data_IF_590500723327
#
_entry.id   IF_590500723327
#
_cell.length_a   1.000
_cell.length_b   1.000
_cell.length_c   1.000
_cell.angle_alpha   90.00
_cell.angle_beta   90.00
_cell.angle_gamma   90.00
#
_symmetry.space_group_name_H-M   'P 1'
#
loop_
_entity.id
_entity.type
_entity.pdbx_description
1 polymer ?
#
# COMPACT_ATOMS: atom_id res chain seq x y z
N UNK A 1 12.28 22.76 13.45
CA UNK A 1 10.91 22.98 12.92
C UNK A 1 10.72 21.97 11.50
N UNK A 2 9.20 21.50 11.54
CA UNK A 2 9.07 21.06 11.12
C UNK A 2 9.14 21.30 9.44
N UNK A 3 9.78 20.54 8.27
CA UNK A 3 10.02 21.47 7.11
C UNK A 3 8.13 21.31 6.46
N UNK A 4 7.88 22.29 5.78
CA UNK A 4 7.04 22.04 4.88
C UNK A 4 7.03 21.07 3.84
N UNK A 5 5.93 20.62 3.08
CA UNK A 5 5.86 19.45 2.00
C UNK A 5 6.75 19.57 0.90
N UNK A 6 6.65 20.74 1.09
CA UNK A 6 7.09 21.54 -0.98
C UNK A 6 8.80 21.35 -0.64
N UNK A 7 9.22 21.44 0.68
CA UNK A 7 10.39 21.82 1.05
C UNK A 7 10.81 20.31 1.53
N UNK A 8 10.09 19.58 2.18
CA UNK A 8 10.64 18.06 2.13
C UNK A 8 11.12 17.67 0.53
N UNK A 9 9.58 17.03 -0.46
CA UNK A 9 9.75 16.60 -1.42
C UNK A 9 11.17 17.48 -2.30
N UNK A 10 11.07 18.82 -2.56
CA UNK A 10 12.53 19.41 -3.34
C UNK A 10 13.78 18.90 -2.50
N UNK A 11 14.10 18.54 -1.02
CA UNK A 11 15.28 18.21 -0.99
C UNK A 11 15.64 16.99 -0.39
N UNK A 12 15.01 15.97 -0.28
CA UNK A 12 14.52 14.56 0.18
C UNK A 12 15.67 13.93 -1.28
N UNK A 13 15.71 13.90 -1.83
CA UNK A 13 15.84 13.47 -3.22
C UNK A 13 17.34 13.69 -3.58
N UNK A 14 17.90 14.55 -2.78
CA UNK A 14 19.38 14.92 -3.73
C UNK A 14 20.16 14.56 -3.97
N UNK A 15 20.97 13.58 -4.39
CA UNK A 15 22.34 12.90 -4.49
C UNK A 15 23.49 13.90 -4.15
N UNK A 16 23.86 13.04 -3.16
CA UNK A 16 25.24 14.66 -1.97
C UNK A 16 26.34 13.57 -2.49
N UNK A 17 26.04 12.67 -3.41
CA UNK A 17 27.55 12.12 -3.80
C UNK A 17 28.22 12.91 -5.08
N UNK A 18 26.99 13.15 -6.10
CA UNK A 18 27.40 13.57 -7.41
C UNK A 18 26.78 14.83 -7.31
N UNK A 19 26.12 15.60 -6.31
CA UNK A 19 25.80 16.61 -6.19
C UNK A 19 24.82 16.73 -7.10
N UNK A 20 23.86 16.56 -7.67
CA UNK A 20 22.69 16.59 -8.21
C UNK A 20 21.84 16.83 -7.77
N UNK A 21 20.78 17.47 -8.31
CA UNK A 21 19.30 17.97 -7.58
C UNK A 21 17.83 16.55 -7.51
N UNK A 22 18.66 15.70 -8.47
CA UNK A 22 17.81 14.42 -8.42
C UNK A 22 18.67 13.06 -8.18
N UNK A 23 18.36 12.29 -7.62
CA UNK A 23 18.93 10.89 -7.73
C UNK A 23 19.49 10.19 -8.86
N UNK A 24 20.63 9.86 -8.82
CA UNK A 24 21.20 8.66 -10.07
C UNK A 24 19.90 7.69 -10.06
N UNK A 25 19.94 7.09 -11.44
CA UNK A 25 19.32 6.54 -11.58
C UNK A 25 20.13 4.98 -11.54
N UNK A 26 19.88 4.23 -11.14
CA UNK A 26 20.67 2.77 -10.80
C UNK A 26 19.92 1.50 -10.96
N UNK A 27 20.37 1.32 -11.87
CA UNK A 27 19.56 -0.15 -13.43
C UNK A 27 21.04 -0.77 -12.78
N UNK A 28 20.34 -2.11 -12.72
CA UNK A 28 21.00 -3.26 -11.97
C UNK A 28 20.76 -4.69 -12.01
N UNK A 29 20.98 -5.59 -12.18
CA UNK A 29 20.62 -7.13 -12.18
C UNK A 29 21.41 -7.74 -10.85
N UNK A 30 22.58 -8.55 -11.27
CA UNK A 30 23.40 -8.74 -10.35
C UNK A 30 24.22 -7.74 -9.48
N UNK A 31 24.18 -7.52 -8.09
CA UNK A 31 24.92 -6.47 -7.11
C UNK A 31 26.16 -7.16 -6.36
N UNK A 32 27.58 -6.76 -6.80
CA UNK A 32 28.65 -7.43 -6.53
C UNK A 32 28.87 -6.56 -4.81
N UNK A 33 28.81 -7.86 -4.16
CA UNK A 33 29.58 -7.93 -2.77
C UNK A 33 31.36 -7.50 -3.02
N UNK A 34 32.30 -7.13 -1.39
CA UNK A 34 33.07 -6.41 -1.57
C UNK A 34 34.05 -7.58 -1.05
N UNK A 35 33.21 -8.40 -0.60
CA UNK A 35 33.90 -10.04 0.07
C UNK A 35 33.04 -10.91 0.33
N UNK A 36 33.28 -11.68 0.62
CA UNK A 36 32.48 -13.08 1.25
C UNK A 36 32.07 -12.87 2.52
N UNK A 37 32.53 -12.46 3.22
CA UNK A 37 32.51 -11.80 4.89
C UNK A 37 30.86 -10.73 4.45
N UNK A 38 31.12 -9.91 3.64
CA UNK A 38 29.92 -9.00 3.23
C UNK A 38 28.46 -10.02 2.92
N UNK A 39 28.82 -11.07 1.91
CA UNK A 39 28.09 -11.79 1.54
C UNK A 39 26.94 -12.48 2.75
N UNK A 40 27.83 -13.23 3.49
CA UNK A 40 27.50 -13.64 4.95
C UNK A 40 26.79 -13.10 5.63
N UNK A 41 27.76 -11.33 6.12
CA UNK A 41 26.82 -10.59 7.07
C UNK A 41 24.96 -9.95 6.51
N UNK A 42 25.11 -9.77 5.11
CA UNK A 42 24.09 -9.98 3.85
C UNK A 42 22.67 -10.65 4.47
N UNK A 43 23.14 -12.26 4.33
CA UNK A 43 22.34 -12.85 4.51
C UNK A 43 22.08 -13.65 6.25
N UNK A 44 22.56 -12.71 7.08
CA UNK A 44 21.87 -12.79 8.22
C UNK A 44 20.63 -11.98 8.39
N UNK A 45 19.62 -12.35 8.45
CA UNK A 45 18.33 -12.22 8.84
C UNK A 45 18.17 -11.07 10.12
N UNK A 46 18.87 -11.78 11.09
CA UNK A 46 18.93 -10.96 12.30
C UNK A 46 19.61 -9.35 12.24
N UNK A 47 20.69 -9.19 11.40
CA UNK A 47 21.31 -8.23 10.53
C UNK A 47 20.69 -6.96 10.03
N UNK A 48 19.91 -7.73 9.23
CA UNK A 48 19.33 -7.35 7.63
C UNK A 48 17.93 -6.35 7.90
N UNK A 49 18.65 -4.98 8.80
CA UNK A 49 17.26 -4.15 8.33
C UNK A 49 17.22 -3.70 6.61
N UNK A 50 16.27 -3.94 5.99
CA UNK A 50 15.92 -4.13 4.46
C UNK A 50 16.14 -3.08 3.75
N UNK A 51 17.00 -1.46 4.73
CA UNK A 51 16.73 -0.63 4.01
C UNK A 51 18.15 -0.03 3.45
N UNK A 52 19.13 -0.64 3.75
CA UNK A 52 20.29 -0.27 3.07
C UNK A 52 21.22 -1.49 2.10
N UNK A 53 20.90 -2.84 1.96
CA UNK A 53 21.36 -3.57 1.48
C UNK A 53 20.66 -4.36 0.16
N UNK A 54 21.40 -3.80 -0.98
CA UNK A 54 21.16 -4.21 -2.50
C UNK A 54 21.91 -5.95 -2.69
N UNK A 55 20.98 -6.79 -2.77
CA UNK A 55 21.81 -7.89 -3.04
C UNK A 55 20.99 -8.48 -4.66
N UNK A 56 20.24 -8.19 -4.99
CA UNK A 56 19.51 -8.26 -6.40
C UNK A 56 18.94 -6.93 -7.45
N UNK A 57 19.08 -6.77 -7.91
CA UNK A 57 18.27 -5.11 -8.42
C UNK A 57 17.09 -5.73 -8.73
N UNK A 58 16.24 -6.61 -8.38
CA UNK A 58 14.86 -7.41 -8.97
C UNK A 58 14.18 -6.87 -7.22
N UNK A 59 15.16 -6.88 -6.59
CA UNK A 59 14.86 -6.74 -5.06
C UNK A 59 14.63 -5.00 -4.26
N UNK A 60 15.47 -4.33 -5.42
CA UNK A 60 15.86 -3.28 -5.50
C UNK A 60 17.13 -2.68 -5.68
N UNK A 61 16.79 -1.09 -5.86
CA UNK A 61 18.23 -0.16 -5.73
C UNK A 61 17.99 0.76 -5.32
N UNK A 62 19.10 1.41 -4.90
CA UNK A 62 19.02 2.91 -4.65
C UNK A 62 17.69 3.94 -4.97
N UNK A 63 17.64 3.48 -6.32
CA UNK A 63 16.40 4.64 -6.93
C UNK A 63 15.61 4.40 -6.50
N UNK A 64 14.75 2.94 -6.74
CA UNK A 64 13.64 2.14 -5.58
C UNK A 64 13.44 2.51 -4.07
N UNK A 65 14.47 2.51 -3.71
CA UNK A 65 14.33 2.55 -2.16
C UNK A 65 13.86 4.30 -1.63
N UNK A 66 14.94 5.16 -2.41
CA UNK A 66 14.73 6.38 -2.22
C UNK A 66 13.17 6.76 -2.65
N UNK A 67 12.42 6.39 -3.56
CA UNK A 67 11.29 6.38 -3.88
C UNK A 67 10.13 5.76 -2.76
N UNK A 68 10.65 4.52 -2.48
CA UNK A 68 9.84 4.20 -1.37
C UNK A 68 9.89 4.85 0.06
N UNK A 69 11.14 5.51 0.33
CA UNK A 69 11.07 6.20 1.92
C UNK A 69 10.66 7.50 1.79
N UNK A 70 10.37 7.94 0.57
CA UNK A 70 10.06 9.84 0.15
C UNK A 70 8.32 8.87 0.16
N UNK A 71 7.75 8.10 0.49
CA UNK A 71 6.31 7.30 0.59
C UNK A 71 6.09 7.20 1.90
N UNK A 72 6.44 6.69 2.21
CA UNK A 72 6.90 6.46 3.64
C UNK A 72 6.48 7.56 4.43
N UNK A 73 7.52 8.37 4.53
CA UNK A 73 7.24 9.94 5.27
C UNK A 73 6.69 10.55 4.98
N UNK A 74 5.82 10.52 3.71
CA UNK A 74 4.74 11.30 3.34
C UNK A 74 3.34 10.78 3.96
N UNK A 75 3.03 9.28 4.20
CA UNK A 75 2.09 8.70 4.62
C UNK A 75 2.13 8.47 5.49
N UNK A 76 3.09 8.62 6.44
CA UNK A 76 3.57 8.10 7.63
C UNK A 76 3.35 6.48 8.08
N UNK A 77 3.95 5.58 7.13
CA UNK A 77 3.94 4.50 6.84
C UNK A 77 4.90 3.59 7.59
N UNK A 78 4.81 2.45 7.78
CA UNK A 78 5.78 1.90 8.50
C UNK A 78 6.81 1.26 7.32
N UNK A 79 6.07 0.42 6.25
CA UNK A 79 6.94 -0.02 4.99
C UNK A 79 5.67 0.61 3.93
N UNK A 80 6.63 0.74 2.38
CA UNK A 80 6.05 0.72 1.37
C UNK A 80 6.95 -0.10 0.22
N UNK A 81 5.49 -0.65 -0.52
CA UNK A 81 6.19 -1.56 -1.70
C UNK A 81 5.77 -0.71 -3.44
N UNK A 82 6.49 -0.90 -3.87
CA UNK A 82 6.08 -0.55 -5.02
C UNK A 82 6.02 -1.25 -6.05
N UNK A 83 5.06 -1.35 -6.99
CA UNK A 83 4.40 -2.01 -7.51
C UNK A 83 4.27 -1.57 -9.33
N UNK A 84 4.48 -2.52 -9.96
CA UNK A 84 3.96 -2.05 -11.38
C UNK A 84 2.95 -0.85 -12.10
N UNK A 85 1.94 -1.14 -11.52
CA UNK A 85 0.34 -0.51 -11.76
C UNK A 85 0.11 -0.27 -10.56
N UNK A 86 -0.90 0.76 -10.55
CA UNK A 86 -2.13 0.72 -9.08
C UNK A 86 -3.44 -0.37 -8.98
N UNK A 87 -3.26 -1.07 -10.12
CA UNK A 87 -4.10 -2.40 -10.17
C UNK A 87 -3.24 -3.29 -9.39
N UNK A 88 -1.80 -3.68 -9.81
CA UNK A 88 -1.01 -4.72 -8.91
C UNK A 88 -0.97 -4.27 -7.32
N UNK A 89 -0.99 -2.94 -7.34
CA UNK A 89 -1.10 -2.74 -5.92
C UNK A 89 -2.80 -3.37 -5.01
N UNK A 90 -3.61 -3.11 -5.99
CA UNK A 90 -5.12 -3.34 -5.02
C UNK A 90 -4.82 -4.88 -5.17
N UNK A 91 -4.65 -5.71 -6.19
CA UNK A 91 -4.95 -7.00 -6.13
C UNK A 91 -3.68 -7.92 -5.51
N UNK A 92 -2.17 -7.59 -5.06
CA UNK A 92 -1.03 -7.65 -4.36
C UNK A 92 -1.48 -7.04 -2.87
N UNK A 93 -2.50 -5.96 -1.99
CA UNK A 93 -2.88 -6.09 -0.86
C UNK A 93 -3.97 -7.21 -0.32
N UNK A 94 -5.16 -7.26 -1.66
CA UNK A 94 -5.97 -7.99 -1.20
C UNK A 94 -5.81 -9.45 -1.44
N UNK A 95 -4.86 -10.19 -1.95
CA UNK A 95 -4.48 -11.67 -1.90
C UNK A 95 -3.52 -11.51 -1.10
N UNK A 96 -2.55 -10.32 -0.75
CA UNK A 96 -1.58 -10.88 0.78
C UNK A 96 -2.53 -11.37 1.65
N UNK A 97 -3.70 -10.76 1.67
CA UNK A 97 -4.27 -10.52 3.34
C UNK A 97 -5.49 -11.84 3.29
N UNK A 98 -6.56 -12.32 2.22
CA UNK A 98 -7.59 -12.70 1.88
C UNK A 98 -7.17 -14.37 1.48
N UNK A 99 -7.41 -15.40 2.03
CA UNK A 99 -7.15 -16.60 1.36
C UNK A 99 -8.95 -17.01 1.25
N UNK A 100 -8.62 -18.94 0.83
CA UNK A 100 -9.51 -19.47 0.55
C UNK A 100 -10.67 -19.84 1.74
N UNK A 101 -12.03 -19.19 1.40
CA UNK A 101 -13.24 -19.15 2.58
C UNK A 101 -13.65 -18.04 3.37
N UNK A 102 -12.35 -16.69 3.21
CA UNK A 102 -12.75 -15.35 3.62
C UNK A 102 -13.43 -14.87 2.98
N UNK A 103 -13.98 -14.06 3.07
CA UNK A 103 -14.54 -12.80 2.86
C UNK A 103 -14.16 -11.00 2.92
N UNK A 104 -14.39 -10.72 1.54
CA UNK A 104 -13.72 -9.08 1.28
C UNK A 104 -15.07 -8.46 0.69
N UNK A 105 -15.32 -7.31 2.24
CA UNK A 105 -16.26 -6.08 2.09
C UNK A 105 -15.76 -5.20 0.98
N UNK A 106 -16.53 -4.78 0.10
CA UNK A 106 -15.95 -3.83 -1.20
C UNK A 106 -16.68 -2.64 -1.26
N UNK A 107 -16.50 -1.31 -1.52
CA UNK A 107 -17.33 -0.47 -1.44
C UNK A 107 -17.93 -0.38 -2.78
N UNK A 108 -19.41 -0.48 -3.29
CA UNK A 108 -19.76 0.18 -4.30
C UNK A 108 -19.32 0.74 -5.59
N UNK A 109 -18.62 1.79 -4.89
CA UNK A 109 -18.00 2.66 -5.78
C UNK A 109 -17.17 2.76 -6.19
N UNK A 110 -16.13 1.72 -6.20
CA UNK A 110 -15.12 1.07 -6.70
C UNK A 110 -14.47 1.34 -8.06
N UNK A 111 -13.14 1.29 -8.10
CA UNK A 111 -13.01 1.37 -9.33
C UNK A 111 -12.98 -0.04 -10.37
N UNK A 112 -13.41 0.22 -11.29
CA UNK A 112 -14.30 -0.91 -12.34
C UNK A 112 -13.14 -2.26 -12.05
N UNK A 113 -11.91 -2.32 -12.37
CA UNK A 113 -11.07 -3.71 -12.34
C UNK A 113 -10.81 -3.95 -11.06
N UNK A 114 -10.69 -3.22 -9.61
CA UNK A 114 -10.98 -3.82 -8.19
C UNK A 114 -12.40 -4.67 -8.79
N UNK A 115 -13.44 -3.86 -8.81
CA UNK A 115 -14.86 -5.05 -9.34
C UNK A 115 -14.38 -6.10 -9.73
N UNK A 116 -14.15 -6.59 -10.93
CA UNK A 116 -13.75 -7.32 -11.42
C UNK A 116 -12.82 -8.47 -11.18
N UNK A 117 -11.67 -7.79 -9.83
CA UNK A 117 -11.05 -8.70 -9.39
C UNK A 117 -11.67 -9.56 -8.41
N UNK A 118 -12.17 -8.94 -7.36
CA UNK A 118 -13.15 -9.09 -6.67
C UNK A 118 -14.01 -9.89 -6.70
N UNK A 119 -15.04 -9.80 -7.79
CA UNK A 119 -16.33 -10.77 -8.13
C UNK A 119 -15.80 -11.59 -8.99
N UNK A 120 -15.05 -12.00 -9.38
CA UNK A 120 -14.79 -13.19 -10.60
C UNK A 120 -13.59 -13.50 -9.80
N UNK A 121 -12.21 -13.11 -10.08
CA UNK A 121 -10.96 -13.78 -10.36
C UNK A 121 -11.16 -14.57 -8.42
N UNK A 122 -11.13 -13.60 -7.55
CA UNK A 122 -11.04 -14.03 -6.23
C UNK A 122 -12.04 -14.92 -6.12
N UNK A 123 -13.14 -14.98 -6.49
CA UNK A 123 -14.00 -16.22 -6.53
C UNK A 123 -13.68 -17.63 -6.72
N UNK A 124 -13.03 -17.73 -7.77
CA UNK A 124 -12.06 -18.79 -8.50
C UNK A 124 -11.40 -19.41 -7.69
N UNK A 125 -10.52 -18.59 -6.38
CA UNK A 125 -9.73 -18.87 -5.53
C UNK A 125 -10.41 -18.47 -4.29
N UNK A 126 -11.58 -18.71 -4.23
CA UNK A 126 -12.30 -18.98 -3.20
C UNK A 126 -12.46 -17.88 -1.86
N UNK A 127 -12.31 -17.18 -2.18
CA UNK A 127 -12.54 -15.34 -1.68
C UNK A 127 -14.26 -15.15 -2.14
N UNK A 128 -15.22 -14.71 -1.40
CA UNK A 128 -16.34 -14.20 -1.27
C UNK A 128 -16.04 -12.94 -1.73
N UNK A 129 -16.46 -12.10 -2.28
CA UNK A 129 -16.94 -10.88 -1.76
C UNK A 129 -18.78 -9.97 -2.10
N UNK A 130 -18.31 -9.44 -1.19
CA UNK A 130 -20.08 -8.48 -0.65
C UNK A 130 -19.61 -6.96 -1.05
N UNK A 131 -20.48 -5.84 -1.83
CA UNK A 131 -20.22 -5.12 -2.22
C UNK A 131 -21.54 -4.56 -1.35
N UNK A 132 -21.12 -2.97 -0.80
CA UNK A 132 -22.17 -2.65 0.03
C UNK A 132 -22.00 -0.77 -0.38
N UNK A 133 -23.04 -0.08 -0.23
CA UNK A 133 -23.79 1.03 -0.78
C UNK A 133 -22.94 1.95 0.28
N UNK A 134 -21.90 3.03 -0.48
CA UNK A 134 -21.12 3.87 -0.29
C UNK A 134 -21.19 4.85 0.72
N UNK A 135 -23.01 5.07 0.65
CA UNK A 135 -23.74 6.27 1.46
C UNK A 135 -24.46 5.92 2.64
N UNK A 136 -24.40 4.35 2.79
CA UNK A 136 -25.24 3.62 3.47
C UNK A 136 -24.35 2.52 4.89
N UNK A 137 -23.77 3.16 5.83
CA UNK A 137 -23.39 2.79 6.76
C UNK A 137 -23.90 1.43 7.61
N UNK A 138 -24.68 1.47 7.25
CA UNK A 138 -25.65 -0.04 8.12
C UNK A 138 -25.67 -0.85 7.14
N UNK A 139 -25.71 -0.36 5.73
CA UNK A 139 -25.66 -1.57 4.53
C UNK A 139 -24.18 -2.07 5.07
N UNK A 140 -23.27 -1.92 5.37
CA UNK A 140 -21.78 -1.71 5.55
C UNK A 140 -21.78 -2.90 6.99
N UNK A 141 -22.09 -2.25 8.00
CA UNK A 141 -22.45 -3.03 8.91
C UNK A 141 -23.03 -4.36 8.83
N UNK A 142 -24.26 -4.51 8.55
CA UNK A 142 -25.11 -5.46 7.90
C UNK A 142 -24.17 -6.76 7.38
N UNK A 143 -23.30 -6.46 6.17
CA UNK A 143 -22.76 -7.30 5.65
C UNK A 143 -21.17 -8.07 6.60
N UNK A 144 -20.94 -7.48 7.96
CA UNK A 144 -19.56 -8.26 8.46
C UNK A 144 -20.23 -9.16 9.07
N UNK A 145 -19.24 -10.50 8.62
CA UNK A 145 -19.83 -11.88 9.13
C UNK A 145 -18.38 -11.92 10.01
N UNK A 146 -18.48 -13.26 10.80
CA UNK A 146 -17.15 -13.67 11.20
C UNK A 146 -15.71 -14.41 9.91
N UNK A 147 -16.37 -14.69 8.87
CA UNK A 147 -15.38 -14.97 7.57
C UNK A 147 -15.05 -13.47 7.39
N UNK A 148 -15.23 -12.43 7.48
CA UNK A 148 -14.86 -10.87 6.93
C UNK A 148 -13.22 -10.90 7.11
N UNK A 149 -12.49 -10.43 6.53
CA UNK A 149 -10.69 -10.44 6.69
C UNK A 149 -10.75 -8.72 6.22
N UNK A 150 -11.23 -8.35 5.26
CA UNK A 150 -10.72 -6.98 4.65
C UNK A 150 -12.11 -6.17 4.18
N UNK A 151 -12.31 -5.03 4.92
CA UNK A 151 -13.19 -3.95 3.96
C UNK A 151 -12.31 -3.15 3.45
N UNK A 152 -12.61 -3.20 1.95
CA UNK A 152 -11.70 -2.34 0.70
C UNK A 152 -12.62 -1.09 0.42
N UNK A 153 -11.78 -0.34 0.74
CA UNK A 153 -12.50 1.27 0.41
C UNK A 153 -11.56 2.00 -0.69
N UNK A 154 -12.67 2.55 -1.75
CA UNK A 154 -11.89 3.78 -2.14
C UNK A 154 -12.67 4.96 -1.96
N UNK A 155 -11.49 6.24 -1.29
CA UNK A 155 -12.35 6.96 -1.05
C UNK A 155 -11.58 8.68 -1.70
N UNK A 156 -12.19 9.83 -2.14
CA UNK A 156 -13.46 9.49 -2.62
C UNK A 156 -13.43 8.09 -3.70
N UNK A 157 -14.93 7.94 -3.65
CA UNK A 157 -15.83 6.55 -4.52
C UNK A 157 -14.97 6.98 -6.44
N UNK A 158 -14.67 6.04 -6.81
CA UNK A 158 -14.48 6.24 -8.75
C UNK A 158 -15.28 6.26 -9.43
N UNK A 159 -15.46 7.27 -10.11
CA UNK A 159 -16.34 8.27 -11.26
C UNK A 159 -17.54 9.25 -10.28
N UNK A 160 -17.94 8.72 -9.33
CA UNK A 160 -19.06 9.19 -8.66
C UNK A 160 -19.43 9.99 -7.42
N UNK A 161 -18.00 9.59 -7.01
CA UNK A 161 -16.77 10.59 -6.31
C UNK A 161 -17.92 10.52 -4.47
N UNK A 162 -18.51 9.60 -4.27
CA UNK A 162 -18.89 9.26 -3.18
C UNK A 162 -17.80 10.05 -1.79
N UNK A 163 -18.10 9.59 -0.50
CA UNK A 163 -17.45 10.17 0.48
C UNK A 163 -18.15 9.58 1.67
N UNK A 164 -17.25 8.87 2.24
CA UNK A 164 -17.16 7.77 3.35
C UNK A 164 -16.53 8.28 4.84
N UNK A 165 -17.46 8.06 5.58
CA UNK A 165 -16.86 7.93 7.31
C UNK A 165 -15.84 7.07 6.98
N UNK A 166 -14.75 7.51 6.86
CA UNK A 166 -13.38 6.43 7.04
C UNK A 166 -13.40 6.15 8.60
N UNK A 167 -13.72 6.75 9.24
CA UNK A 167 -13.43 7.10 10.88
C UNK A 167 -14.52 5.88 11.59
N UNK A 168 -15.60 5.72 11.05
CA UNK A 168 -16.37 5.16 11.49
C UNK A 168 -16.46 3.87 10.85
N UNK A 169 -15.81 3.51 9.86
CA UNK A 169 -15.16 2.25 9.08
C UNK A 169 -14.16 1.96 9.23
N UNK A 170 -13.12 2.13 10.08
CA UNK A 170 -11.93 1.57 10.61
C UNK A 170 -12.37 1.35 12.05
N UNK A 171 -12.85 2.10 12.97
CA UNK A 171 -13.49 1.82 14.20
C UNK A 171 -14.52 0.29 14.42
N UNK A 172 -15.25 0.39 13.27
CA UNK A 172 -16.12 -0.93 12.96
C UNK A 172 -15.45 -2.16 12.69
N UNK A 173 -14.14 -1.97 11.29
CA UNK A 173 -13.19 -2.96 11.70
C UNK A 173 -12.33 -3.65 12.45
N UNK A 174 -11.72 -2.61 13.31
CA UNK A 174 -11.02 -2.69 14.47
C UNK A 174 -12.06 -3.34 15.35
N UNK A 175 -12.80 -3.21 15.89
CA UNK A 175 -14.18 -3.74 16.55
C UNK A 175 -14.43 -5.05 16.37
N UNK A 176 -14.31 -5.64 15.00
CA UNK A 176 -13.99 -7.30 14.87
C UNK A 176 -12.73 -7.55 13.91
N UNK A 177 -11.94 -7.12 14.25
CA UNK A 177 -10.24 -7.84 13.92
C UNK A 177 -9.73 -7.91 12.58
N UNK A 178 -10.90 -7.33 11.63
CA UNK A 178 -10.99 -7.12 10.46
C UNK A 178 -9.79 -5.75 9.66
N UNK A 179 -8.94 -6.01 8.63
CA UNK A 179 -8.54 -4.99 8.16
C UNK A 179 -8.68 -4.19 7.29
N UNK A 180 -8.70 -2.99 6.99
CA UNK A 180 -9.07 -2.11 6.40
C UNK A 180 -7.59 -1.75 5.27
N UNK A 181 -8.45 -1.64 3.65
CA UNK A 181 -7.84 -1.05 2.90
C UNK A 181 -8.29 0.17 2.16
N UNK A 182 -7.31 1.26 1.75
CA UNK A 182 -8.04 2.15 1.28
C UNK A 182 -7.10 2.42 -0.04
N UNK A 183 -7.95 2.50 -1.00
CA UNK A 183 -7.66 3.05 -2.40
C UNK A 183 -7.61 4.70 -2.30
N UNK A 184 -6.83 5.01 -2.04
CA UNK A 184 -6.06 6.67 -1.83
C UNK A 184 -5.46 7.59 -2.99
N UNK A 185 -6.23 6.75 -4.42
CA UNK A 185 -5.91 7.34 -5.44
C UNK A 185 -6.14 9.03 -5.75
N UNK A 186 -7.41 9.29 -5.14
CA UNK A 186 -7.89 10.82 -5.98
C UNK A 186 -7.43 11.71 -4.36
N UNK A 187 -6.75 10.80 -2.86
CA UNK A 187 -7.57 11.70 -1.93
C UNK A 187 -5.60 12.18 -1.85
N UNK A 188 -4.83 11.48 -2.19
CA UNK A 188 -3.28 11.60 -2.35
C UNK A 188 -2.86 11.79 -0.80
N UNK A 189 -1.22 11.21 -0.50
CA UNK A 189 -1.02 11.57 0.64
C UNK A 189 -1.24 13.11 1.09
N UNK A 190 -1.29 13.94 0.36
CA UNK A 190 -1.73 15.54 0.92
C UNK A 190 -2.93 16.01 0.97
N UNK A 191 -4.10 15.36 0.72
CA UNK A 191 -5.73 15.62 1.03
C UNK A 191 -5.88 15.09 2.09
N UNK A 192 -6.29 13.60 2.04
CA UNK A 192 -6.24 12.67 2.51
C UNK A 192 -4.79 12.09 3.28
N UNK A 193 -4.41 12.56 4.55
CA UNK A 193 -3.48 12.23 5.11
C UNK A 193 -3.63 10.79 6.20
N UNK A 194 -2.61 10.18 6.41
CA UNK A 194 -2.97 8.87 7.48
C UNK A 194 -4.03 9.47 8.71
N UNK A 195 -5.10 8.58 8.26
CA UNK A 195 -6.03 8.27 9.19
C UNK A 195 -5.28 8.15 10.58
N UNK A 196 -5.45 9.33 11.32
CA UNK A 196 -4.98 9.40 12.89
C UNK A 196 -6.33 8.52 13.61
N UNK A 197 -6.28 7.49 13.88
CA UNK A 197 -7.72 6.75 14.07
C UNK A 197 -7.21 5.65 15.66
#
# INVERSE_FOLDING_TARGET
MKKSISTFLKHTAQDKVNRSANPAVVRASTIFFKSMEELLKHKDPSKNKRVDYYDYGRAGTQTTTQLQNIIVELEQAHHVFLTPSGFASVALSIMSICRPGDEIIVTDSVYFPTRMITSKLLKEFGVKAQFYNPDDFQDLKNKVTKKTKMIFVENPGSNTFEFQDLSAIVKLAKKNNIITALDNTWGTPLFLKRLEI
#
